data_IF_426214407842
#
_entry.id   IF_426214407842
#
_cell.length_a   1.000
_cell.length_b   1.000
_cell.length_c   1.000
_cell.angle_alpha   90.00
_cell.angle_beta   90.00
_cell.angle_gamma   90.00
#
_symmetry.space_group_name_H-M   'P 1'
#
loop_
_entity.id
_entity.type
_entity.pdbx_description
1 polymer ?
#
# COMPACT_ATOMS: atom_id res chain seq x y z
N UNK A 1 27.07 -69.84 55.06
CA UNK A 1 26.42 -69.29 53.88
C UNK A 1 26.04 -67.39 54.68
N UNK A 2 26.81 -66.86 53.86
CA UNK A 2 27.27 -65.29 53.76
C UNK A 2 26.62 -64.85 52.64
N UNK A 3 25.20 -64.04 52.84
CA UNK A 3 24.59 -63.41 51.76
C UNK A 3 25.33 -61.67 51.94
N UNK A 4 25.54 -61.23 51.10
CA UNK A 4 26.04 -59.76 50.51
C UNK A 4 24.76 -59.10 49.84
N UNK A 5 24.56 -58.34 50.65
CA UNK A 5 23.61 -57.35 50.35
C UNK A 5 24.55 -56.37 49.86
N UNK A 6 24.17 -55.98 47.81
CA UNK A 6 24.95 -55.04 47.36
C UNK A 6 23.62 -53.81 46.93
N UNK A 7 24.12 -52.45 48.21
CA UNK A 7 23.31 -51.42 48.06
C UNK A 7 23.84 -51.07 46.21
N UNK A 8 22.83 -50.69 45.69
CA UNK A 8 22.49 -50.08 44.09
C UNK A 8 22.36 -48.45 44.59
N UNK A 9 23.65 -47.98 44.03
CA UNK A 9 23.23 -46.04 44.38
C UNK A 9 22.69 -45.68 42.85
N UNK A 10 21.18 -44.78 43.01
CA UNK A 10 20.72 -44.66 41.78
C UNK A 10 21.45 -43.33 42.10
N UNK A 11 22.29 -42.60 41.16
CA UNK A 11 22.36 -41.14 40.77
C UNK A 11 21.20 -40.54 39.97
N UNK A 12 20.40 -39.75 40.37
CA UNK A 12 19.33 -38.63 39.93
C UNK A 12 20.13 -37.37 39.48
N UNK A 13 20.26 -37.56 37.93
CA UNK A 13 21.09 -36.25 37.14
C UNK A 13 19.84 -35.74 36.96
N UNK A 14 19.80 -34.28 37.64
CA UNK A 14 18.59 -33.66 37.76
C UNK A 14 19.27 -32.54 36.10
N UNK A 15 19.16 -32.70 34.84
CA UNK A 15 19.30 -32.04 33.80
C UNK A 15 18.62 -30.48 33.86
N UNK A 16 19.13 -29.61 33.93
CA UNK A 16 18.64 -28.23 34.59
C UNK A 16 18.52 -27.91 32.81
N UNK A 17 17.43 -28.04 32.35
CA UNK A 17 17.46 -26.72 31.13
C UNK A 17 17.33 -25.51 31.29
N UNK A 18 18.38 -24.67 30.64
CA UNK A 18 18.65 -23.57 30.48
C UNK A 18 18.01 -22.72 29.89
N UNK A 19 16.80 -22.38 29.59
CA UNK A 19 16.18 -21.58 28.38
C UNK A 19 16.84 -20.42 28.08
N UNK A 20 17.50 -20.59 27.45
CA UNK A 20 18.44 -18.97 26.89
C UNK A 20 17.06 -18.56 25.82
N UNK A 21 16.72 -17.87 26.87
CA UNK A 21 15.57 -16.42 26.38
C UNK A 21 16.45 -15.68 25.04
N UNK A 22 16.30 -15.96 24.13
CA UNK A 22 16.78 -15.05 22.97
C UNK A 22 16.27 -13.80 23.49
N UNK A 23 16.98 -12.64 23.61
CA UNK A 23 16.66 -11.31 23.72
C UNK A 23 15.84 -10.63 22.70
N UNK A 24 14.49 -9.94 22.72
CA UNK A 24 13.87 -9.48 21.62
C UNK A 24 14.62 -8.82 21.08
N UNK A 25 14.83 -9.06 19.82
CA UNK A 25 16.28 -7.58 19.03
C UNK A 25 15.43 -6.43 19.46
N UNK A 26 15.76 -5.55 19.86
CA UNK A 26 15.16 -4.05 19.77
C UNK A 26 15.08 -3.94 18.46
N UNK A 27 13.88 -2.87 18.23
CA UNK A 27 13.56 -2.60 17.63
C UNK A 27 14.57 -1.47 16.75
N UNK A 28 15.55 -1.59 16.13
CA UNK A 28 16.64 -0.07 15.27
C UNK A 28 16.58 -0.01 14.27
N UNK A 29 15.10 0.13 13.59
CA UNK A 29 14.98 0.67 12.34
C UNK A 29 14.78 2.01 12.55
N UNK A 30 14.36 3.18 13.27
CA UNK A 30 14.68 3.98 13.40
C UNK A 30 15.78 4.72 13.06
N UNK A 31 16.72 4.11 14.07
CA UNK A 31 18.02 4.22 14.25
C UNK A 31 18.63 4.23 13.14
N UNK A 32 18.66 2.70 12.74
CA UNK A 32 19.08 2.35 11.40
C UNK A 32 19.31 3.98 10.03
N UNK A 33 18.04 4.00 10.18
CA UNK A 33 17.51 5.20 9.46
C UNK A 33 18.12 6.90 9.29
N UNK A 34 18.59 7.24 10.97
CA UNK A 34 18.99 8.13 11.18
C UNK A 34 20.47 8.04 10.83
N UNK A 35 21.09 6.78 11.13
CA UNK A 35 22.50 6.92 11.19
C UNK A 35 23.10 6.53 9.82
N UNK A 36 22.41 6.08 8.70
CA UNK A 36 22.27 5.99 7.55
C UNK A 36 21.91 7.32 6.58
N UNK A 37 21.67 8.37 7.50
CA UNK A 37 21.30 9.85 7.17
C UNK A 37 20.17 9.91 5.83
N UNK A 38 19.81 8.44 5.37
CA UNK A 38 18.87 8.20 3.95
C UNK A 38 17.75 7.01 4.33
N UNK A 39 16.63 7.49 3.82
CA UNK A 39 15.42 6.79 3.63
C UNK A 39 14.50 6.14 2.32
N UNK A 40 15.21 4.82 2.31
CA UNK A 40 14.25 4.41 1.05
C UNK A 40 12.88 4.60 0.97
N UNK A 41 12.60 5.10 0.42
CA UNK A 41 10.41 5.16 0.22
C UNK A 41 10.45 4.71 -1.11
N UNK A 42 9.46 3.66 -1.20
CA UNK A 42 8.90 3.04 -2.03
C UNK A 42 7.35 3.49 -2.77
N UNK A 43 7.62 4.40 -3.62
CA UNK A 43 6.32 4.78 -4.58
C UNK A 43 6.17 4.92 -5.81
N UNK A 44 4.64 4.89 -6.57
CA UNK A 44 4.50 4.56 -7.75
C UNK A 44 5.17 5.20 -9.07
N UNK A 45 5.39 5.11 -10.02
CA UNK A 45 5.72 6.33 -11.04
C UNK A 45 4.52 6.03 -12.22
N UNK A 46 3.51 5.68 -11.91
CA UNK A 46 2.96 5.52 -12.87
C UNK A 46 1.23 5.98 -12.78
N UNK A 47 0.89 6.21 -11.37
CA UNK A 47 -0.01 6.12 -10.98
C UNK A 47 -0.43 7.47 -10.70
N UNK A 48 -0.79 8.14 -11.68
CA UNK A 48 -1.36 9.89 -11.74
C UNK A 48 -2.32 9.94 -10.56
N UNK A 49 -2.77 10.45 -9.78
CA UNK A 49 -2.05 12.56 -9.29
C UNK A 49 -1.82 11.84 -8.34
N UNK A 50 -1.33 10.37 -7.61
CA UNK A 50 -0.66 9.47 -6.58
C UNK A 50 0.87 9.87 -6.32
N UNK A 51 1.56 8.63 -7.40
CA UNK A 51 3.26 8.89 -7.71
C UNK A 51 3.09 8.81 -8.82
N UNK A 52 3.54 9.73 -9.77
CA UNK A 52 3.91 9.39 -11.31
C UNK A 52 5.45 10.44 -11.87
N UNK A 53 5.70 10.25 -12.93
CA UNK A 53 6.52 10.79 -13.70
C UNK A 53 6.12 11.70 -14.01
N UNK A 54 6.60 12.92 -13.64
CA UNK A 54 6.33 14.56 -14.34
C UNK A 54 6.90 15.29 -15.44
N UNK A 55 6.93 15.69 -15.92
CA UNK A 55 6.79 16.38 -17.28
C UNK A 55 8.60 17.01 -17.16
N UNK A 56 9.27 17.04 -16.13
CA UNK A 56 10.74 17.51 -15.99
C UNK A 56 11.49 16.23 -15.50
N UNK A 57 10.47 15.01 -15.46
CA UNK A 57 11.40 13.58 -15.75
C UNK A 57 11.35 12.98 -14.28
N UNK A 58 11.21 14.22 -12.92
CA UNK A 58 10.91 13.83 -11.66
C UNK A 58 9.82 12.95 -11.57
N UNK A 59 10.19 12.64 -10.15
CA UNK A 59 8.84 12.07 -9.43
C UNK A 59 8.08 12.54 -8.67
N UNK A 60 6.70 12.76 -9.00
CA UNK A 60 5.60 13.70 -8.19
C UNK A 60 4.58 13.16 -7.57
N UNK A 61 3.18 13.88 -7.35
CA UNK A 61 1.90 13.62 -6.84
C UNK A 61 2.36 13.48 -5.03
N UNK A 62 1.15 13.64 -5.01
CA UNK A 62 0.72 13.43 -3.26
C UNK A 62 1.76 12.33 -2.68
N UNK A 63 1.44 11.51 -2.71
CA UNK A 63 2.78 9.93 -2.56
C UNK A 63 4.11 10.34 -2.11
N UNK A 64 4.18 11.15 -3.57
CA UNK A 64 5.84 11.94 -3.34
C UNK A 64 6.23 12.78 -1.93
N UNK A 65 4.84 14.06 -2.13
CA UNK A 65 5.29 14.82 -1.40
C UNK A 65 5.29 14.27 0.15
N UNK A 66 4.68 13.42 0.03
CA UNK A 66 4.41 12.88 1.88
C UNK A 66 5.56 12.36 2.14
N UNK A 67 6.22 11.50 1.15
CA UNK A 67 7.02 10.84 1.48
C UNK A 67 8.01 11.93 1.47
N UNK A 68 8.32 12.73 0.47
CA UNK A 68 9.35 13.78 1.24
C UNK A 68 9.06 14.25 2.28
N UNK A 69 7.85 14.98 3.21
CA UNK A 69 7.88 15.32 4.25
C UNK A 69 8.49 14.49 5.74
N UNK A 70 8.12 13.26 4.90
CA UNK A 70 8.54 12.31 6.13
C UNK A 70 10.14 12.16 5.97
N UNK A 71 10.78 12.49 5.10
CA UNK A 71 12.33 12.73 4.93
C UNK A 71 13.09 13.56 5.94
N UNK A 72 12.19 15.00 5.16
CA UNK A 72 12.85 16.25 6.11
C UNK A 72 12.41 16.25 7.52
N UNK A 73 11.58 15.75 8.29
CA UNK A 73 11.02 15.76 9.33
C UNK A 73 12.12 15.08 10.20
N UNK A 74 12.71 13.84 9.35
CA UNK A 74 13.65 12.54 9.86
C UNK A 74 14.81 13.56 10.21
N UNK A 75 14.66 14.51 9.34
CA UNK A 75 16.38 15.11 8.91
C UNK A 75 17.16 14.03 7.94
N UNK A 76 16.54 13.35 7.00
CA UNK A 76 17.24 12.36 6.26
C UNK A 76 17.23 12.75 4.87
N UNK A 77 18.36 12.45 3.90
CA UNK A 77 17.84 12.31 2.39
C UNK A 77 16.41 11.27 1.91
N UNK A 78 15.76 12.21 1.35
CA UNK A 78 14.86 10.91 0.43
C UNK A 78 15.19 10.27 -0.57
N UNK A 79 15.41 8.37 -0.59
CA UNK A 79 15.45 8.19 -1.57
C UNK A 79 14.58 7.05 -2.14
N UNK A 80 14.10 7.95 -3.48
CA UNK A 80 12.82 7.35 -3.93
C UNK A 80 12.99 6.23 -4.68
N UNK A 81 12.45 5.09 -4.82
CA UNK A 81 12.25 3.69 -5.63
C UNK A 81 11.54 3.61 -5.85
N UNK A 82 11.33 3.79 -7.26
CA UNK A 82 10.05 3.32 -8.20
C UNK A 82 9.63 1.74 -7.68
N UNK A 83 8.32 1.77 -7.55
CA UNK A 83 7.23 0.14 -7.31
C UNK A 83 6.51 -0.14 -7.95
N UNK A 84 6.46 -0.93 -8.57
CA UNK A 84 5.13 -1.30 -9.08
C UNK A 84 4.18 -2.36 -8.04
N UNK A 85 2.73 -2.22 -8.09
CA UNK A 85 1.68 -2.51 -7.17
C UNK A 85 2.50 -3.55 -6.56
N UNK A 86 2.41 -5.06 -7.73
CA UNK A 86 2.88 -6.35 -6.37
C UNK A 86 3.59 -6.53 -5.93
N UNK A 87 4.92 -5.45 -6.37
CA UNK A 87 6.07 -5.71 -5.74
C UNK A 87 6.04 -4.69 -4.42
N UNK A 88 5.26 -4.00 -4.21
CA UNK A 88 5.36 -2.90 -2.95
C UNK A 88 5.73 -3.81 -1.53
N UNK A 89 5.05 -4.59 -1.38
CA UNK A 89 5.24 -5.51 0.21
C UNK A 89 6.47 -6.24 0.02
N UNK A 90 6.95 -6.94 -1.65
CA UNK A 90 8.01 -7.81 -1.38
C UNK A 90 9.66 -6.58 -1.07
N UNK A 91 9.32 -5.65 -1.82
CA UNK A 91 10.34 -4.93 -1.40
C UNK A 91 10.72 -4.24 0.11
N UNK A 92 9.64 -3.94 0.63
CA UNK A 92 9.57 -3.53 2.03
C UNK A 92 10.17 -4.73 2.94
N UNK A 93 9.56 -6.09 2.40
CA UNK A 93 9.94 -7.18 3.24
C UNK A 93 11.79 -7.71 3.53
N UNK A 94 12.17 -7.28 2.06
CA UNK A 94 13.55 -7.98 1.09
C UNK A 94 14.61 -6.70 1.84
N UNK A 95 14.03 -5.11 2.62
CA UNK A 95 14.83 -4.14 2.80
C UNK A 95 15.55 -3.27 1.46
N UNK A 96 14.73 -3.31 0.55
CA UNK A 96 15.11 -3.01 -0.82
C UNK A 96 14.59 -1.21 -0.87
N UNK A 97 13.01 -1.08 0.48
CA UNK A 97 12.78 0.16 0.65
C UNK A 97 12.23 0.08 2.62
N UNK A 98 12.19 1.29 2.84
CA UNK A 98 12.30 1.08 4.26
C UNK A 98 10.54 1.46 4.42
N UNK A 99 10.28 2.32 3.66
CA UNK A 99 8.25 2.67 4.03
C UNK A 99 7.99 2.28 2.70
N UNK A 100 6.88 1.51 2.31
CA UNK A 100 5.87 2.17 1.02
C UNK A 100 4.86 3.02 1.26
N UNK A 101 5.15 4.26 0.04
CA UNK A 101 4.53 5.43 0.47
C UNK A 101 3.81 5.32 -1.33
N UNK A 102 2.86 4.32 -1.56
CA UNK A 102 2.32 4.27 -3.22
C UNK A 102 1.04 3.80 -2.96
N UNK A 103 -0.10 4.77 -2.57
CA UNK A 103 -1.81 4.46 -2.45
C UNK A 103 -2.03 2.99 -2.08
N UNK A 104 -1.60 2.82 -0.68
CA UNK A 104 -1.22 1.66 0.03
C UNK A 104 -2.51 1.63 0.59
N UNK A 105 -3.96 1.10 0.09
CA UNK A 105 -5.08 0.12 0.96
C UNK A 105 -4.53 -0.56 1.77
N UNK A 106 -5.46 -0.62 3.49
CA UNK A 106 -5.36 -1.62 4.55
C UNK A 106 -6.34 -2.44 4.19
N UNK A 107 -5.45 -3.86 4.61
CA UNK A 107 -6.88 -5.06 4.43
C UNK A 107 -5.97 -6.32 5.58
N UNK A 108 -6.78 -7.11 5.96
CA UNK A 108 -6.62 -8.48 6.78
C UNK A 108 -5.32 -8.98 6.39
N UNK A 109 -5.33 -9.37 5.09
CA UNK A 109 -4.18 -10.09 4.52
C UNK A 109 -2.60 -9.55 4.51
N UNK A 110 -2.45 -8.34 4.42
CA UNK A 110 -1.62 -7.30 4.47
C UNK A 110 -1.35 -6.86 5.91
N UNK A 111 -2.05 -7.14 6.72
CA UNK A 111 -1.74 -6.70 8.02
C UNK A 111 -1.15 -7.62 8.77
N UNK A 112 -1.12 -8.81 8.29
CA UNK A 112 -0.30 -10.18 8.74
C UNK A 112 0.88 -10.05 8.89
N UNK A 113 1.58 -9.29 7.70
CA UNK A 113 3.09 -8.91 6.73
C UNK A 113 3.42 -7.91 6.86
N UNK A 114 2.60 -6.60 7.35
CA UNK A 114 3.09 -5.37 7.33
C UNK A 114 2.57 -4.63 8.16
N UNK A 115 3.05 -3.82 9.18
CA UNK A 115 2.19 -2.84 9.64
C UNK A 115 2.09 -1.51 8.88
N UNK A 116 0.91 -0.93 9.62
CA UNK A 116 0.50 0.67 8.89
C UNK A 116 0.36 1.74 9.19
N UNK A 117 0.93 2.57 8.98
CA UNK A 117 0.56 4.08 9.58
C UNK A 117 -1.12 4.35 10.08
N UNK A 118 -1.05 5.30 10.32
CA UNK A 118 -2.60 6.63 10.19
C UNK A 118 -2.71 6.89 8.67
N UNK A 119 -3.80 7.13 8.43
CA UNK A 119 -4.05 7.59 6.72
C UNK A 119 -3.55 9.07 6.55
N UNK A 120 -3.15 9.43 5.74
CA UNK A 120 -2.59 10.17 4.68
C UNK A 120 -3.22 10.68 3.76
N UNK A 121 -4.22 9.96 3.21
CA UNK A 121 -4.99 10.98 1.72
C UNK A 121 -6.38 10.01 1.67
N UNK A 122 -7.32 10.70 1.05
CA UNK A 122 -8.42 9.79 0.48
C UNK A 122 -8.14 8.96 -0.60
N UNK A 123 -8.74 8.18 -0.67
CA UNK A 123 -9.04 6.54 -1.50
C UNK A 123 -10.21 6.58 -1.72
N UNK A 124 -10.75 6.74 -3.28
CA UNK A 124 -12.04 6.29 -3.88
C UNK A 124 -11.77 4.90 -5.05
N UNK A 125 -11.99 3.38 -4.86
CA UNK A 125 -11.97 2.49 -5.64
C UNK A 125 -13.35 2.32 -6.39
N UNK A 126 -13.13 2.20 -7.37
CA UNK A 126 -14.13 2.55 -7.89
C UNK A 126 -14.50 1.04 -9.46
N UNK A 127 -15.59 1.18 -10.08
CA UNK A 127 -15.32 0.57 -11.36
C UNK A 127 -16.31 1.83 -12.39
N UNK A 128 -15.21 2.06 -13.40
CA UNK A 128 -15.06 2.84 -14.22
C UNK A 128 -15.82 2.20 -15.79
N UNK A 129 -16.39 3.26 -16.89
CA UNK A 129 -16.73 2.59 -17.92
C UNK A 129 -17.61 3.27 -18.62
N UNK A 130 -17.99 3.54 -20.20
CA UNK A 130 -18.09 4.11 -21.05
C UNK A 130 -19.89 4.41 -20.39
N UNK A 131 -20.05 5.95 -20.86
CA UNK A 131 -21.36 6.25 -20.27
C UNK A 131 -22.78 5.79 -21.17
N UNK A 132 -22.13 4.90 -22.36
CA UNK A 132 -23.39 4.55 -22.86
C UNK A 132 -24.02 2.64 -22.37
N UNK A 133 -22.66 2.15 -21.43
CA UNK A 133 -22.89 1.26 -20.54
C UNK A 133 -23.88 1.61 -19.50
N UNK A 134 -25.10 1.13 -19.06
CA UNK A 134 -25.92 1.05 -17.96
C UNK A 134 -25.26 -0.07 -17.36
N UNK A 135 -24.61 0.17 -16.09
CA UNK A 135 -24.19 -0.21 -14.98
C UNK A 135 -24.49 -0.27 -13.71
N UNK A 136 -25.42 -0.68 -13.21
CA UNK A 136 -26.14 -0.48 -11.63
C UNK A 136 -25.56 -1.09 -10.44
N UNK A 137 -25.50 -2.41 -11.01
CA UNK A 137 -24.88 -3.45 -10.04
C UNK A 137 -23.79 -3.99 -10.31
N UNK A 138 -23.36 -4.98 -9.26
CA UNK A 138 -22.63 -5.79 -9.28
C UNK A 138 -22.58 -7.02 -10.57
N UNK A 139 -23.86 -7.60 -11.00
CA UNK A 139 -24.16 -8.14 -11.63
C UNK A 139 -24.46 -7.93 -13.04
N UNK A 140 -24.46 -6.44 -13.41
CA UNK A 140 -24.36 -6.10 -14.60
C UNK A 140 -23.73 -5.76 -15.12
N UNK A 141 -22.05 -6.61 -14.71
CA UNK A 141 -20.69 -6.92 -14.89
C UNK A 141 -20.34 -7.96 -15.88
N UNK A 142 -21.84 -9.15 -15.78
CA UNK A 142 -21.56 -10.08 -16.16
C UNK A 142 -21.78 -9.79 -18.05
N UNK A 143 -20.63 -11.21 -18.57
CA UNK A 143 -20.37 -11.14 -19.53
C UNK A 143 -19.39 -9.92 -20.34
N UNK A 144 -19.06 -9.25 -19.53
CA UNK A 144 -18.04 -7.86 -19.85
C UNK A 144 -16.83 -8.30 -19.29
N UNK A 145 -15.45 -7.14 -19.79
CA UNK A 145 -14.82 -6.68 -19.46
C UNK A 145 -13.97 -5.95 -18.66
N UNK A 146 -13.30 -6.45 -17.90
CA UNK A 146 -12.42 -5.21 -16.82
C UNK A 146 -10.86 -5.62 -16.55
N UNK A 147 -10.37 -4.12 -17.01
CA UNK A 147 -9.21 -4.38 -16.58
C UNK A 147 -8.56 -3.85 -15.29
N UNK A 148 -7.60 -4.19 -14.71
CA UNK A 148 -7.33 -4.34 -12.85
C UNK A 148 -5.86 -4.51 -12.79
N UNK A 149 -4.94 -3.21 -11.74
CA UNK A 149 -3.96 -3.61 -11.20
C UNK A 149 -3.43 -5.13 -10.47
N UNK A 150 -3.07 -6.01 -10.91
CA UNK A 150 -2.58 -7.02 -9.84
C UNK A 150 -2.12 -6.47 -8.57
N UNK A 151 -3.13 -7.56 -7.43
CA UNK A 151 -2.53 -7.08 -6.32
C UNK A 151 -3.24 -5.69 -5.77
N UNK A 152 -4.07 -5.00 -6.29
CA UNK A 152 -4.67 -4.07 -6.01
C UNK A 152 -5.87 -4.87 -4.61
N UNK A 153 -6.16 -3.64 -4.15
CA UNK A 153 -7.64 -3.56 -3.56
C UNK A 153 -9.11 -4.10 -4.32
N UNK A 154 -9.16 -3.54 -5.43
CA UNK A 154 -9.62 -3.16 -6.58
C UNK A 154 -9.48 -4.81 -7.27
N UNK A 155 -8.85 -5.63 -7.38
CA UNK A 155 -8.52 -6.91 -7.51
C UNK A 155 -9.16 -7.26 -6.77
N UNK A 156 -9.19 -7.62 -5.18
CA UNK A 156 -9.38 -8.21 -3.96
C UNK A 156 -10.83 -8.26 -3.91
N UNK A 157 -11.28 -7.40 -4.36
CA UNK A 157 -12.70 -6.97 -4.46
C UNK A 157 -13.52 -7.70 -5.51
N UNK A 158 -13.26 -6.87 -6.93
CA UNK A 158 -13.73 -8.01 -7.84
C UNK A 158 -13.33 -9.21 -7.55
N UNK A 159 -12.74 -9.95 -7.31
CA UNK A 159 -13.08 -11.84 -6.72
C UNK A 159 -13.86 -12.31 -6.18
N UNK A 160 -14.61 -11.22 -4.72
CA UNK A 160 -15.44 -11.40 -4.06
C UNK A 160 -16.82 -11.18 -4.74
N UNK A 161 -17.01 -10.17 -5.36
CA UNK A 161 -18.52 -9.53 -5.77
C UNK A 161 -18.47 -9.84 -7.42
N UNK A 162 -17.84 -10.15 -8.27
CA UNK A 162 -18.04 -10.24 -9.53
C UNK A 162 -18.95 -11.17 -10.11
N UNK A 163 -19.71 -11.47 -11.27
CA UNK A 163 -20.36 -12.50 -11.74
C UNK A 163 -19.11 -13.37 -12.16
N UNK A 164 -19.50 -14.62 -12.25
CA UNK A 164 -18.66 -15.69 -12.71
C UNK A 164 -18.20 -15.42 -14.72
N UNK A 165 -19.15 -14.74 -15.02
CA UNK A 165 -18.88 -14.91 -16.61
C UNK A 165 -18.03 -13.08 -16.59
N UNK A 166 -17.63 -12.23 -15.67
CA UNK A 166 -16.99 -10.98 -16.29
C UNK A 166 -15.19 -11.87 -15.91
N UNK A 167 -15.31 -11.21 -17.45
CA UNK A 167 -13.76 -11.41 -17.85
C UNK A 167 -12.84 -10.57 -17.03
N UNK A 168 -12.33 -10.54 -15.81
CA UNK A 168 -11.11 -9.89 -15.00
C UNK A 168 -9.30 -9.90 -15.84
N UNK A 169 -9.50 -9.08 -16.23
CA UNK A 169 -7.55 -8.67 -17.18
C UNK A 169 -6.88 -8.21 -16.36
N UNK A 170 -6.05 -8.82 -15.83
CA UNK A 170 -4.97 -8.45 -14.68
C UNK A 170 -3.77 -7.83 -15.51
N UNK A 171 -3.15 -6.75 -14.95
CA UNK A 171 -1.99 -6.34 -15.47
C UNK A 171 -0.92 -5.84 -14.32
N UNK A 172 0.39 -5.86 -14.81
CA UNK A 172 1.51 -5.44 -13.69
C UNK A 172 1.59 -4.36 -13.13
N UNK A 173 1.11 -3.38 -13.95
CA UNK A 173 1.36 -1.98 -13.23
C UNK A 173 -0.27 -1.19 -13.94
N UNK A 174 -0.02 0.31 -13.66
CA UNK A 174 -0.97 0.63 -13.26
C UNK A 174 -1.16 1.32 -14.78
N UNK A 175 -0.23 1.95 -15.22
CA UNK A 175 -0.04 2.56 -16.51
C UNK A 175 -0.89 1.50 -18.10
N UNK A 176 -0.50 0.54 -18.09
CA UNK A 176 -0.93 -0.86 -18.72
C UNK A 176 -2.61 -1.02 -18.49
N UNK A 177 -2.94 -1.22 -17.21
CA UNK A 177 -3.91 -1.24 -16.62
C UNK A 177 -4.50 -0.22 -17.02
N UNK A 178 -4.62 1.53 -17.21
CA UNK A 178 -4.98 2.49 -17.73
C UNK A 178 -5.15 2.62 -19.31
N UNK A 179 -4.37 2.02 -19.54
CA UNK A 179 -3.87 1.93 -21.22
C UNK A 179 -4.67 0.77 -22.50
N UNK A 180 -5.12 -0.47 -21.28
CA UNK A 180 -5.99 -1.75 -21.80
C UNK A 180 -7.60 -1.01 -22.23
N UNK A 181 -8.06 -0.08 -21.24
CA UNK A 181 -9.08 0.59 -21.20
C UNK A 181 -9.20 1.66 -22.20
N UNK A 182 -8.35 3.02 -22.26
CA UNK A 182 -8.08 3.73 -23.32
C UNK A 182 -8.22 3.15 -24.50
N UNK A 183 -7.26 2.02 -24.50
CA UNK A 183 -7.68 1.45 -26.60
C UNK A 183 -8.60 0.63 -26.46
N UNK A 184 -9.40 0.59 -25.50
CA UNK A 184 -10.93 -0.61 -25.58
C UNK A 184 -10.80 -1.94 -25.62
N UNK A 185 -9.30 -2.17 -25.03
CA UNK A 185 -8.73 -3.67 -25.11
C UNK A 185 -9.77 -4.61 -23.91
N UNK A 186 -10.48 -3.18 -23.16
CA UNK A 186 -11.47 -4.10 -21.84
C UNK A 186 -12.61 -2.71 -21.80
N UNK A 187 -13.77 -3.27 -21.65
CA UNK A 187 -14.88 -2.08 -21.69
C UNK A 187 -14.91 -1.63 -20.55
N UNK A 188 -14.37 -2.20 -19.12
CA UNK A 188 -13.84 -1.11 -17.84
C UNK A 188 -12.98 -1.56 -17.54
N UNK A 189 -12.76 -0.33 -16.35
CA UNK A 189 -11.54 -0.09 -15.37
C UNK A 189 -12.06 0.01 -13.93
N UNK A 190 -10.76 -1.09 -13.26
CA UNK A 190 -10.95 -0.88 -11.60
C UNK A 190 -9.82 -0.15 -11.24
N UNK A 191 -10.14 1.07 -10.84
CA UNK A 191 -9.02 2.27 -10.25
C UNK A 191 -9.34 3.59 -9.42
N UNK A 192 -8.78 3.95 -8.94
CA UNK A 192 -9.39 4.91 -7.96
C UNK A 192 -9.61 6.16 -8.47
N UNK A 193 -10.47 6.65 -8.36
CA UNK A 193 -11.83 7.74 -9.08
C UNK A 193 -10.04 8.73 -9.46
N UNK A 194 -9.49 9.33 -9.09
CA UNK A 194 -8.73 10.10 -9.07
C UNK A 194 -7.69 10.21 -10.16
N UNK A 195 -7.14 8.73 -10.45
CA UNK A 195 -6.64 8.06 -11.20
C UNK A 195 -7.27 8.02 -12.75
N UNK A 196 -8.72 7.61 -12.66
CA UNK A 196 -9.46 7.46 -13.78
C UNK A 196 -9.90 8.97 -14.22
N UNK A 197 -9.74 9.65 -13.13
CA UNK A 197 -10.19 11.61 -14.12
C UNK A 197 -9.10 12.18 -14.78
N UNK A 198 -8.07 11.66 -14.21
CA UNK A 198 -6.65 12.03 -15.14
C UNK A 198 -6.60 11.25 -16.18
N UNK A 199 -6.90 10.55 -16.29
CA UNK A 199 -6.69 9.22 -17.23
C UNK A 199 -8.20 10.05 -18.23
N UNK A 200 -9.28 9.84 -18.02
CA UNK A 200 -9.99 10.77 -19.19
C UNK A 200 -9.77 12.51 -19.60
N UNK A 201 -9.37 12.87 -18.54
CA UNK A 201 -8.49 14.32 -18.98
C UNK A 201 -7.70 14.06 -19.88
N UNK A 202 -7.03 13.09 -19.94
CA UNK A 202 -5.81 12.76 -20.89
C UNK A 202 -6.53 12.23 -21.99
N UNK A 203 -7.51 11.88 -22.28
CA UNK A 203 -8.14 11.07 -23.36
C UNK A 203 -9.62 11.46 -23.29
N UNK A 204 -10.04 12.62 -23.62
CA UNK A 204 -11.53 12.99 -23.55
C UNK A 204 -12.30 12.42 -24.56
N UNK A 205 -11.72 11.79 -25.50
CA UNK A 205 -12.56 10.82 -26.40
C UNK A 205 -12.97 9.65 -25.99
N UNK A 206 -12.93 9.09 -24.52
CA UNK A 206 -13.09 7.53 -23.51
C UNK A 206 -14.49 8.28 -23.09
N UNK A 207 -14.60 8.98 -22.64
CA UNK A 207 -16.03 9.43 -22.18
C UNK A 207 -16.82 8.63 -20.48
N UNK A 208 -15.90 7.78 -20.30
CA UNK A 208 -15.98 7.33 -18.89
C UNK A 208 -16.20 8.05 -17.85
N UNK A 209 -17.22 7.14 -17.07
CA UNK A 209 -17.84 7.80 -16.35
C UNK A 209 -18.22 6.87 -14.95
N UNK A 210 -17.75 6.77 -13.84
CA UNK A 210 -18.11 6.37 -12.78
C UNK A 210 -19.56 5.52 -12.18
N UNK A 211 -19.39 4.06 -12.51
CA UNK A 211 -20.51 3.01 -12.52
C UNK A 211 -20.32 2.44 -11.16
N UNK A 212 -19.68 1.71 -10.52
CA UNK A 212 -19.58 1.20 -9.09
C UNK A 212 -18.67 1.35 -8.05
N UNK A 213 -19.38 1.59 -6.43
CA UNK A 213 -17.93 1.63 -5.80
C UNK A 213 -17.35 0.07 -5.06
N UNK A 214 -16.36 0.02 -5.56
CA UNK A 214 -15.38 -1.37 -4.57
C UNK A 214 -15.03 -0.88 -3.31
N UNK A 215 -14.55 -0.12 -3.19
CA UNK A 215 -14.02 0.56 -1.72
C UNK A 215 -13.97 1.84 -1.58
N UNK A 216 -14.41 2.24 -0.14
CA UNK A 216 -13.85 3.70 0.09
C UNK A 216 -13.29 3.89 1.34
N UNK A 217 -11.57 3.71 0.95
CA UNK A 217 -10.65 3.16 1.74
C UNK A 217 -9.36 4.27 1.63
N UNK A 218 -8.97 4.64 2.61
CA UNK A 218 -8.17 6.09 2.47
C UNK A 218 -6.79 5.19 2.57
N UNK A 219 -5.94 6.00 1.69
CA UNK A 219 -3.72 5.70 1.30
C UNK A 219 -3.55 5.72 2.82
N UNK A 220 -2.54 4.48 3.22
CA UNK A 220 -1.62 4.17 4.55
C UNK A 220 -0.41 4.21 3.88
N UNK A 221 0.57 4.36 4.86
CA UNK A 221 2.27 3.86 5.04
C UNK A 221 2.04 2.64 5.30
N UNK A 222 3.21 2.07 4.44
CA UNK A 222 3.25 0.23 4.66
C UNK A 222 4.53 0.83 5.62
N UNK A 223 4.91 -0.75 6.48
CA UNK A 223 6.28 -0.29 7.73
C UNK A 223 6.56 -1.93 7.62
N UNK A 224 7.49 -2.42 7.87
CA UNK A 224 7.73 -3.63 7.82
C UNK A 224 7.39 -4.04 9.32
N UNK A 225 7.02 -5.52 9.10
CA UNK A 225 5.99 -5.83 10.45
C UNK A 225 7.16 -5.69 11.78
N UNK A 226 6.68 -4.68 12.70
CA UNK A 226 7.43 -5.04 14.00
C UNK A 226 8.48 -4.10 14.03
N UNK A 227 8.52 -3.25 13.13
CA UNK A 227 9.47 -1.82 13.38
C UNK A 227 8.48 -0.57 13.81
N UNK A 228 8.71 -0.66 15.53
CA UNK A 228 7.40 -0.32 15.98
C UNK A 228 8.01 1.35 16.36
N UNK A 229 9.31 1.58 15.91
CA UNK A 229 10.20 2.76 16.54
C UNK A 229 10.15 3.67 15.00
N UNK A 230 10.22 2.90 13.93
CA UNK A 230 9.90 4.21 13.00
C UNK A 230 8.56 4.08 12.36
N UNK A 231 7.35 3.42 12.59
CA UNK A 231 5.60 3.29 12.67
C UNK A 231 5.26 4.58 13.62
N UNK A 232 6.10 4.76 15.17
CA UNK A 232 5.19 5.64 15.81
C UNK A 232 5.86 6.69 15.09
N UNK A 233 7.03 7.23 14.98
CA UNK A 233 7.75 8.16 14.41
C UNK A 233 7.21 8.50 12.90
N UNK A 234 6.99 7.63 12.24
CA UNK A 234 6.41 8.54 10.75
C UNK A 234 4.86 8.77 11.22
N UNK A 235 3.88 7.98 12.07
CA UNK A 235 2.55 8.37 12.70
C UNK A 235 3.09 9.96 13.77
N UNK A 236 3.51 10.14 13.78
CA UNK A 236 4.20 11.17 14.97
C UNK A 236 3.99 12.98 13.90
N UNK A 237 5.01 12.81 12.61
CA UNK A 237 5.05 13.55 11.49
C UNK A 237 3.82 13.36 10.95
N UNK A 238 2.70 12.04 10.51
CA UNK A 238 1.41 12.50 9.85
C UNK A 238 0.08 12.89 10.89
N UNK A 239 0.49 12.88 12.06
CA UNK A 239 -0.38 13.73 13.09
C UNK A 239 0.05 15.03 12.94
N UNK A 240 1.06 15.59 12.97
CA UNK A 240 1.42 17.20 12.78
C UNK A 240 0.97 17.76 11.08
N UNK A 241 1.06 16.98 10.45
CA UNK A 241 1.02 17.37 9.06
C UNK A 241 -0.71 16.85 8.79
N UNK A 242 -1.54 16.38 9.78
CA UNK A 242 -2.75 16.05 9.48
C UNK A 242 -3.16 17.59 10.77
N UNK A 243 -2.66 17.72 11.63
CA UNK A 243 -2.78 19.11 12.45
C UNK A 243 -2.09 20.75 11.88
N UNK A 244 -1.22 20.53 11.35
CA UNK A 244 -1.01 22.22 10.35
C UNK A 244 -1.53 22.90 9.09
N UNK A 245 -2.49 21.37 8.58
CA UNK A 245 -3.01 21.25 7.43
C UNK A 245 -2.32 20.87 5.73
N UNK A 246 -0.76 20.25 6.30
CA UNK A 246 -0.25 20.11 5.56
C UNK A 246 -0.54 19.09 4.03
N UNK A 247 -1.26 17.97 5.20
CA UNK A 247 -1.91 16.81 4.61
C UNK A 247 -3.26 17.54 3.44
N UNK A 248 -3.93 18.30 4.00
CA UNK A 248 -4.99 19.09 3.34
C UNK A 248 -4.78 19.70 2.26
N UNK A 249 -3.39 20.46 2.57
CA UNK A 249 -2.97 21.03 1.12
C UNK A 249 -2.38 20.58 0.05
N UNK A 250 -1.71 19.53 0.46
CA UNK A 250 -1.06 18.25 -0.79
C UNK A 250 -2.57 17.57 -1.03
N UNK A 251 -3.80 17.20 -0.67
CA UNK A 251 -5.08 16.63 -1.30
C UNK A 251 -5.55 17.46 -2.02
N UNK A 252 -5.62 18.88 -1.82
CA UNK A 252 -6.20 19.71 -2.83
C UNK A 252 -5.07 20.22 -4.23
N UNK A 253 -4.21 19.80 -3.52
CA UNK A 253 -3.04 20.17 -5.20
C UNK A 253 -2.96 19.32 -5.91
N UNK A 254 -3.44 18.39 -5.31
CA UNK A 254 -3.00 16.71 -6.14
C UNK A 254 -4.39 15.91 -6.78
N UNK A 255 -5.19 16.35 -5.42
CA UNK A 255 -6.41 15.29 -5.59
C UNK A 255 -8.07 16.02 -6.23
N UNK A 256 -7.34 17.73 -6.29
CA UNK A 256 -8.61 18.73 -6.18
C UNK A 256 -10.19 18.59 -4.59
N UNK A 257 -9.34 17.90 -4.05
CA UNK A 257 -10.23 17.71 -2.76
C UNK A 257 -9.79 17.73 -1.84
N UNK A 258 -10.05 18.12 -0.57
CA UNK A 258 -10.14 17.72 0.77
C UNK A 258 -9.88 16.42 1.22
N UNK A 259 -8.92 16.20 2.71
CA UNK A 259 -8.88 15.04 2.86
C UNK A 259 -10.10 14.13 3.31
N UNK A 260 -11.55 15.23 3.74
CA UNK A 260 -12.28 14.83 4.66
C UNK A 260 -11.74 13.98 5.90
N UNK A 261 -12.21 13.27 6.80
CA UNK A 261 -11.70 12.67 7.88
C UNK A 261 -10.85 11.50 7.20
N UNK A 262 -9.72 11.53 7.64
CA UNK A 262 -8.98 10.78 7.88
C UNK A 262 -8.40 9.83 9.22
N UNK A 263 -8.70 8.27 9.02
CA UNK A 263 -9.10 7.10 10.64
C UNK A 263 -7.57 7.76 10.98
N UNK A 264 -7.21 7.24 11.71
CA UNK A 264 -6.20 7.11 12.93
C UNK A 264 -5.38 5.62 12.75
#
# INVERSE_FOLDING_TARGET
MKFKLVSSLVSLVTTAVLTVATPAQADDSLNAVLAKKSIALGVASDFPPYGFMGPDFKLTGVDVATAQLIADKLGVKAEFVPVSTPNRIPYLQTKKIDLIVSALGKNPEREKVIDFTIAYAPFFQAVFGPKALNIKSFDDLAGKSIAVTRGTIQDDMLQKVAPPTLKIQRFEDDSTTVAAFISQQTQLLATGAAVAAAAVQKNPQVQAEYKLLLKDSPNFIGVRKGETALLTKVNEILRAAKADGTLEQYSQKWLGRGTGVLPE
#
